data_IF_792354152987
#
_entry.id   IF_792354152987
#
_cell.length_a   1.000
_cell.length_b   1.000
_cell.length_c   1.000
_cell.angle_alpha   90.00
_cell.angle_beta   90.00
_cell.angle_gamma   90.00
#
_symmetry.space_group_name_H-M   'P 1'
#
loop_
_entity.id
_entity.type
_entity.pdbx_description
1 polymer ?
#
# COMPACT_ATOMS: atom_id res chain seq x y z
N UNK A 1 -11.21 -0.54 0.92
CA UNK A 1 -10.90 -0.70 2.34
C UNK A 1 -10.68 -0.27 3.03
N UNK A 2 -11.24 0.49 3.87
CA UNK A 2 -10.07 1.51 4.76
C UNK A 2 -10.34 0.42 5.79
N UNK A 3 -8.74 -0.43 5.98
CA UNK A 3 -8.13 -1.22 6.83
C UNK A 3 -7.02 -0.05 7.08
N UNK A 4 -6.69 -0.16 9.18
CA UNK A 4 -5.73 -0.54 9.22
C UNK A 4 -4.44 -0.83 9.11
N UNK A 5 -3.41 -0.19 9.31
CA UNK A 5 -1.67 -0.24 8.99
C UNK A 5 -1.48 -0.17 10.86
N UNK A 6 -0.34 -1.37 11.18
CA UNK A 6 -0.09 -1.57 12.34
C UNK A 6 1.03 -1.09 12.61
N UNK A 7 1.57 -0.69 11.47
CA UNK A 7 3.09 0.62 11.60
C UNK A 7 2.09 2.07 12.16
N UNK A 8 1.26 2.24 11.13
CA UNK A 8 1.20 3.69 11.83
C UNK A 8 0.41 3.85 13.13
N UNK A 9 -0.37 2.41 13.44
CA UNK A 9 -1.15 2.54 14.76
C UNK A 9 0.19 2.31 15.79
N UNK A 10 1.03 2.39 15.63
CA UNK A 10 2.23 2.17 16.25
C UNK A 10 2.75 3.59 16.80
N UNK A 11 2.86 4.47 15.29
CA UNK A 11 2.88 5.64 15.64
C UNK A 11 2.50 6.23 16.48
N UNK A 12 0.86 6.11 16.71
CA UNK A 12 0.08 6.60 17.10
C UNK A 12 0.03 6.76 18.19
N UNK A 13 0.10 4.86 19.18
CA UNK A 13 0.54 4.76 20.18
C UNK A 13 1.73 4.87 21.21
N UNK A 14 2.85 5.18 20.66
CA UNK A 14 4.25 5.84 20.95
C UNK A 14 3.95 7.38 21.65
N UNK A 15 3.31 7.88 20.37
CA UNK A 15 3.27 9.34 19.97
C UNK A 15 2.16 9.68 21.88
N UNK A 16 0.88 8.80 21.83
CA UNK A 16 0.07 9.00 23.11
C UNK A 16 0.65 8.51 24.51
N UNK A 17 1.27 7.30 24.34
CA UNK A 17 2.15 6.91 25.55
C UNK A 17 2.94 8.28 25.89
N UNK A 18 3.97 8.65 25.01
CA UNK A 18 4.95 10.10 25.72
C UNK A 18 4.20 10.98 26.45
N UNK A 19 2.78 11.30 26.15
CA UNK A 19 1.74 12.14 27.43
C UNK A 19 1.28 11.04 29.09
N UNK A 20 1.42 10.12 29.01
CA UNK A 20 1.21 9.11 30.14
C UNK A 20 2.43 8.82 31.04
N UNK A 21 3.45 8.25 30.19
CA UNK A 21 4.54 7.51 30.69
C UNK A 21 6.03 8.00 30.14
N UNK A 22 6.75 8.17 30.92
CA UNK A 22 8.29 7.81 30.37
C UNK A 22 8.60 6.38 29.49
N UNK A 23 9.05 6.31 28.24
CA UNK A 23 10.16 5.40 28.03
C UNK A 23 10.75 5.25 27.17
N UNK A 24 11.79 4.50 26.85
CA UNK A 24 13.02 4.11 25.78
C UNK A 24 12.87 3.41 24.94
N UNK A 25 12.49 3.26 23.42
CA UNK A 25 12.45 2.29 22.80
C UNK A 25 13.77 1.54 22.70
N UNK A 26 13.93 -0.04 22.53
CA UNK A 26 15.03 -1.03 22.33
C UNK A 26 14.18 -1.27 20.50
N UNK A 27 13.60 -1.99 20.32
CA UNK A 27 13.45 -2.35 18.75
C UNK A 27 11.60 -1.95 18.50
N UNK A 28 11.79 -1.98 16.70
CA UNK A 28 10.26 -1.54 16.09
C UNK A 28 10.72 -2.74 15.19
N UNK A 29 9.41 -3.41 15.19
CA UNK A 29 9.38 -4.66 14.20
C UNK A 29 7.82 -4.93 13.54
N UNK A 30 7.19 -4.58 11.87
CA UNK A 30 6.25 -4.30 11.34
C UNK A 30 5.76 -4.90 10.21
N UNK A 31 5.25 -5.67 9.84
CA UNK A 31 5.22 -6.28 8.49
C UNK A 31 6.63 -7.18 8.03
N UNK A 32 6.08 -7.88 6.86
CA UNK A 32 6.66 -8.78 5.59
C UNK A 32 7.05 -8.72 4.66
N UNK A 33 5.90 -7.52 4.22
CA UNK A 33 6.23 -6.86 2.61
C UNK A 33 5.71 -5.93 2.33
N UNK A 34 6.34 -5.11 1.80
CA UNK A 34 6.24 -3.55 1.42
C UNK A 34 4.58 -3.17 0.95
N UNK A 35 4.68 -4.26 -0.18
CA UNK A 35 3.04 -3.97 -0.92
C UNK A 35 2.42 -4.64 -0.01
N UNK A 36 1.83 -4.86 1.25
CA UNK A 36 0.91 -5.59 1.51
C UNK A 36 0.47 -4.80 2.89
N UNK A 37 -0.89 -4.28 3.69
CA UNK A 37 -1.27 -3.77 4.71
C UNK A 37 -0.62 -4.26 5.88
N UNK A 38 0.62 -3.59 6.86
CA UNK A 38 0.94 -4.42 8.09
C UNK A 38 -0.73 -4.58 8.64
N UNK A 39 -0.13 -5.92 9.28
CA UNK A 39 -1.13 -6.41 10.16
C UNK A 39 -0.53 -6.39 11.59
N UNK A 40 0.10 -6.70 12.02
CA UNK A 40 1.54 -6.60 13.28
C UNK A 40 2.34 -6.01 13.16
N UNK A 41 2.70 -5.27 14.49
CA UNK A 41 3.86 -4.29 14.76
C UNK A 41 4.00 -4.56 16.24
N UNK A 42 5.38 -4.90 16.61
CA UNK A 42 5.55 -4.76 17.54
C UNK A 42 6.52 -4.15 18.07
N UNK A 43 6.89 -3.25 19.14
CA UNK A 43 7.24 -2.52 19.84
C UNK A 43 8.39 -2.78 21.50
N UNK A 44 9.88 -3.47 21.51
CA UNK A 44 9.76 -3.21 22.49
C UNK A 44 10.67 -1.99 23.29
N UNK A 45 10.77 -1.87 24.58
CA UNK A 45 10.74 -0.69 25.40
C UNK A 45 11.06 -0.84 26.69
N UNK A 46 11.86 0.16 27.01
CA UNK A 46 12.21 -0.01 28.89
C UNK A 46 10.94 1.62 29.57
N UNK A 47 10.46 1.06 30.48
CA UNK A 47 9.45 2.04 31.06
C UNK A 47 9.52 1.55 32.60
N UNK A 48 9.04 1.95 33.46
CA UNK A 48 8.80 2.24 34.94
C UNK A 48 7.33 1.86 35.39
N UNK A 49 6.53 2.58 34.31
CA UNK A 49 5.03 3.00 34.40
C UNK A 49 4.26 1.78 33.50
N UNK A 50 4.14 0.42 34.24
CA UNK A 50 3.62 -0.77 33.59
C UNK A 50 2.17 -0.29 33.23
N UNK A 51 2.02 0.16 34.44
CA UNK A 51 0.12 0.12 34.79
C UNK A 51 -0.54 1.43 33.49
N UNK A 52 0.21 2.26 33.49
CA UNK A 52 0.01 3.30 32.35
C UNK A 52 -0.23 3.11 31.70
N UNK A 53 0.83 1.93 30.90
CA UNK A 53 1.22 1.55 29.29
C UNK A 53 -0.15 0.72 29.21
N UNK A 54 -0.50 0.01 30.32
CA UNK A 54 -1.48 -1.16 30.19
C UNK A 54 -2.63 -0.32 30.07
N UNK A 55 -3.05 0.92 30.59
CA UNK A 55 -4.54 0.89 30.60
C UNK A 55 -4.95 1.82 29.58
N UNK A 56 -3.47 3.01 29.42
CA UNK A 56 -3.33 3.77 27.80
C UNK A 56 -3.70 2.35 26.52
N UNK A 57 -3.02 1.33 26.98
CA UNK A 57 -3.13 0.19 25.55
C UNK A 57 -4.64 -0.03 25.73
N UNK A 58 -5.39 -0.11 26.16
CA UNK A 58 -7.04 -0.43 26.75
C UNK A 58 -7.16 0.56 26.09
N UNK A 59 -7.40 1.69 26.72
CA UNK A 59 -7.83 3.08 26.03
C UNK A 59 -7.86 2.80 24.51
N UNK A 60 -6.65 2.97 24.20
CA UNK A 60 -6.21 3.22 22.48
C UNK A 60 -6.80 2.14 21.53
N UNK A 61 -7.23 0.66 22.56
CA UNK A 61 -7.43 -0.50 21.90
C UNK A 61 -9.02 -0.23 21.67
N UNK A 62 -9.98 0.44 22.65
CA UNK A 62 -11.44 0.60 22.53
C UNK A 62 -11.46 2.39 21.45
N UNK A 63 -10.29 2.79 21.37
CA UNK A 63 -10.67 4.07 20.67
C UNK A 63 -10.94 3.77 18.74
N UNK A 64 -9.64 2.56 18.69
CA UNK A 64 -9.51 2.27 17.18
C UNK A 64 -10.34 1.37 17.15
N UNK A 65 -10.80 0.32 17.96
CA UNK A 65 -11.83 -0.14 17.42
C UNK A 65 -13.30 0.47 16.91
N UNK A 66 -13.75 1.28 17.82
CA UNK A 66 -14.74 1.93 17.33
C UNK A 66 -14.43 2.93 15.88
N UNK A 67 -13.18 3.48 15.64
CA UNK A 67 -12.67 4.23 14.21
C UNK A 67 -12.77 3.19 13.25
N UNK A 68 -12.52 1.96 13.30
CA UNK A 68 -12.39 0.89 12.28
C UNK A 68 -13.35 -0.07 12.31
N UNK A 69 -14.69 0.79 12.94
CA UNK A 69 -15.98 -0.48 12.95
C UNK A 69 -16.56 -0.57 11.22
N UNK A 70 -16.91 -1.77 10.87
CA UNK A 70 -17.04 -2.20 9.46
C UNK A 70 -15.89 -2.32 8.75
N UNK A 71 -14.71 -2.37 9.05
CA UNK A 71 -13.49 -2.87 8.08
C UNK A 71 -12.35 -3.30 9.02
N UNK A 72 -12.13 -3.28 10.42
CA UNK A 72 -11.28 -3.98 10.92
C UNK A 72 -11.43 -4.02 12.63
N UNK A 73 -12.79 -4.60 12.81
CA UNK A 73 -13.14 -4.60 13.71
C UNK A 73 -12.70 -5.33 15.27
N UNK A 74 -11.28 -6.44 14.72
CA UNK A 74 -10.69 -7.22 15.66
C UNK A 74 -8.95 -7.00 15.80
N UNK A 75 -9.12 -5.59 16.46
CA UNK A 75 -7.76 -4.91 16.42
C UNK A 75 -7.27 -4.87 17.87
N UNK A 76 -5.97 -5.43 18.16
CA UNK A 76 -5.89 -5.81 19.47
C UNK A 76 -4.54 -5.15 20.01
N UNK A 77 -4.15 -4.51 21.03
CA UNK A 77 -3.42 -3.86 21.48
C UNK A 77 -2.71 -4.96 22.80
N UNK A 78 -1.71 -5.69 22.70
CA UNK A 78 -1.15 -6.70 23.72
C UNK A 78 0.15 -5.83 24.47
N UNK A 79 0.20 -6.01 25.69
CA UNK A 79 1.51 -5.16 26.45
C UNK A 79 2.18 -6.72 27.06
N UNK A 80 3.00 -7.13 27.20
CA UNK A 80 3.37 -7.97 27.62
C UNK A 80 4.85 -7.48 28.62
N UNK A 81 4.91 -7.79 30.25
CA UNK A 81 5.78 -7.10 30.41
C UNK A 81 7.04 -8.56 31.19
N UNK A 82 8.35 -8.01 30.79
CA UNK A 82 9.36 -9.07 30.74
C UNK A 82 10.29 -8.83 31.98
N UNK A 83 9.88 -8.15 32.96
CA UNK A 83 10.30 -7.59 34.09
C UNK A 83 11.80 -7.03 34.21
N UNK A 84 12.70 -7.03 34.92
CA UNK A 84 13.76 -5.59 34.88
C UNK A 84 14.48 -5.84 34.14
N UNK A 85 15.10 -5.33 33.08
CA UNK A 85 15.69 -6.04 31.65
C UNK A 85 17.01 -4.79 31.58
N UNK A 86 18.38 -4.54 31.08
CA UNK A 86 19.65 -4.04 30.75
C UNK A 86 19.55 -4.06 29.51
N UNK A 87 18.98 -3.29 28.70
CA UNK A 87 19.16 -3.23 27.26
C UNK A 87 19.83 -1.84 26.51
N UNK A 88 20.30 -1.84 25.14
CA UNK A 88 20.74 -0.65 24.74
C UNK A 88 19.11 0.38 23.80
N UNK A 89 18.78 1.66 24.19
CA UNK A 89 17.73 2.01 23.42
C UNK A 89 18.27 2.89 22.46
N UNK A 90 17.08 3.31 21.85
CA UNK A 90 17.47 4.48 20.83
C UNK A 90 17.81 5.48 21.27
N UNK A 91 18.63 6.52 21.22
CA UNK A 91 19.25 7.72 21.53
C UNK A 91 17.79 8.51 21.14
N UNK A 92 17.21 8.73 22.44
CA UNK A 92 16.09 9.88 22.55
C UNK A 92 15.41 10.83 21.53
N UNK A 93 16.89 11.69 20.61
CA UNK A 93 16.36 12.14 19.59
C UNK A 93 15.80 11.32 18.63
N UNK A 94 16.58 10.68 18.36
CA UNK A 94 16.33 9.04 17.30
C UNK A 94 14.82 8.93 17.29
N UNK A 95 14.23 8.46 19.00
CA UNK A 95 13.42 7.95 19.27
C UNK A 95 11.97 8.93 18.64
N UNK A 96 12.62 9.92 19.10
CA UNK A 96 11.42 11.51 18.28
C UNK A 96 11.17 11.34 17.27
N UNK A 97 12.35 11.47 16.35
CA UNK A 97 12.21 11.49 14.74
C UNK A 97 11.34 10.11 14.33
N UNK A 98 11.65 9.06 14.85
CA UNK A 98 11.12 8.18 14.13
C UNK A 98 9.37 8.02 14.74
N UNK A 99 9.18 8.09 15.81
CA UNK A 99 7.55 8.69 16.42
C UNK A 99 7.06 9.69 15.56
N UNK A 100 7.54 10.84 15.27
CA UNK A 100 7.55 11.63 14.06
C UNK A 100 7.36 11.05 12.84
N UNK A 101 7.99 10.59 12.22
CA UNK A 101 7.94 9.69 11.28
C UNK A 101 6.88 9.30 10.79
N UNK A 102 6.50 8.61 11.91
CA UNK A 102 5.25 7.27 11.41
C UNK A 102 3.84 8.02 12.10
N UNK A 103 3.94 9.08 12.63
CA UNK A 103 2.97 9.56 12.32
C UNK A 103 2.25 10.66 11.56
N UNK A 104 3.36 11.26 10.45
CA UNK A 104 3.22 11.97 9.39
C UNK A 104 3.61 11.55 8.21
N UNK A 105 4.48 10.27 7.88
CA UNK A 105 4.42 9.61 6.60
C UNK A 105 2.98 9.44 5.72
N UNK A 106 2.93 9.55 5.06
CA UNK A 106 1.65 9.28 4.04
C UNK A 106 1.11 7.71 4.02
N UNK A 107 -0.08 7.86 4.40
CA UNK A 107 -0.65 6.70 4.37
C UNK A 107 -2.18 6.36 3.44
N UNK A 108 -2.27 5.00 2.84
CA UNK A 108 -3.51 4.87 2.37
C UNK A 108 -4.01 5.64 0.88
N UNK A 109 -5.26 5.95 0.80
CA UNK A 109 -5.57 7.08 -0.55
C UNK A 109 -5.13 8.40 0.04
N UNK A 110 -4.35 8.73 -1.00
CA UNK A 110 -4.03 10.27 -1.03
C UNK A 110 -4.87 11.25 -2.64
N UNK A 111 -5.40 9.88 -3.67
CA UNK A 111 -6.13 10.77 -4.74
C UNK A 111 -7.27 9.44 -5.30
N UNK A 112 -8.17 10.07 -5.31
CA UNK A 112 -9.15 9.59 -6.20
C UNK A 112 -9.53 9.72 -7.74
N UNK A 113 -9.65 8.95 -8.69
CA UNK A 113 -9.34 9.58 -9.94
C UNK A 113 -10.53 10.43 -10.18
N UNK A 114 -10.24 11.05 -10.68
CA UNK A 114 -11.48 12.22 -11.50
C UNK A 114 -12.20 11.83 -12.54
N UNK A 115 -11.46 11.20 -13.37
CA UNK A 115 -12.63 10.44 -14.80
C UNK A 115 -12.84 9.29 -14.13
N UNK A 116 -12.85 8.48 -13.47
CA UNK A 116 -13.02 6.99 -13.06
C UNK A 116 -13.82 6.80 -12.34
N UNK A 117 -14.90 7.14 -11.83
CA UNK A 117 -15.30 6.86 -10.15
C UNK A 117 -15.28 5.66 -9.55
N UNK A 118 -14.73 5.87 -8.51
CA UNK A 118 -14.39 4.65 -7.40
C UNK A 118 -12.95 4.10 -7.61
N UNK A 119 -12.01 5.01 -8.81
CA UNK A 119 -10.72 4.39 -8.74
C UNK A 119 -9.89 4.65 -8.00
N UNK A 120 -8.73 4.33 -7.32
CA UNK A 120 -8.38 4.83 -6.23
C UNK A 120 -6.77 5.19 -7.39
N UNK A 121 -6.69 6.41 -7.56
CA UNK A 121 -5.24 7.40 -8.72
C UNK A 121 -4.11 6.94 -7.93
N UNK A 122 -3.76 7.46 -6.57
CA UNK A 122 -2.46 7.38 -6.02
C UNK A 122 -2.68 6.79 -4.40
N UNK A 123 -2.04 5.73 -4.44
CA UNK A 123 -1.76 5.43 -2.92
C UNK A 123 -0.53 5.05 -2.40
N UNK A 124 -0.43 4.96 -1.13
CA UNK A 124 0.99 4.62 -0.53
C UNK A 124 0.54 3.93 0.76
N UNK A 125 1.61 2.83 1.50
CA UNK A 125 1.56 1.87 2.58
C UNK A 125 2.97 1.83 2.93
N UNK A 126 2.94 1.95 3.95
CA UNK A 126 3.90 1.90 4.91
C UNK A 126 4.18 -0.05 5.40
N UNK A 127 4.89 -0.74 4.25
CA UNK A 127 4.20 -2.54 4.87
C UNK A 127 5.91 -2.53 5.82
N UNK A 128 7.08 -2.18 5.45
CA UNK A 128 7.79 -2.87 6.61
C UNK A 128 8.31 -1.55 7.53
N UNK A 129 8.30 -2.02 8.88
CA UNK A 129 9.71 -1.30 9.72
C UNK A 129 9.95 -1.98 10.44
N UNK A 130 11.96 -1.97 10.49
CA UNK A 130 12.71 -2.70 11.15
C UNK A 130 13.71 -2.03 11.61
N UNK A 131 14.27 -2.33 12.88
CA UNK A 131 15.23 -1.66 13.69
C UNK A 131 16.13 -2.97 13.40
N UNK A 132 17.25 -2.16 13.12
CA UNK A 132 19.05 -2.75 13.45
C UNK A 132 19.74 -2.39 14.47
N UNK A 133 21.09 -3.07 13.94
CA UNK A 133 21.95 -2.51 15.31
C UNK A 133 21.92 -0.70 15.01
N UNK A 134 21.70 0.04 14.15
CA UNK A 134 22.29 1.24 13.52
C UNK A 134 21.54 1.69 13.30
N UNK A 135 20.48 1.31 12.62
CA UNK A 135 19.41 2.24 12.05
C UNK A 135 17.46 1.60 12.44
N UNK A 136 16.78 2.30 11.96
CA UNK A 136 15.62 2.47 11.68
C UNK A 136 15.10 2.37 10.11
N UNK A 137 14.74 1.24 9.66
CA UNK A 137 14.05 1.13 8.27
C UNK A 137 12.82 1.07 8.17
N UNK A 138 12.33 2.12 7.36
CA UNK A 138 11.01 1.88 6.70
C UNK A 138 11.11 1.94 5.42
N UNK A 139 9.77 0.92 4.97
CA UNK A 139 9.60 0.29 3.33
C UNK A 139 8.10 0.82 3.33
N UNK A 140 7.91 1.90 2.27
CA UNK A 140 6.78 1.91 1.61
C UNK A 140 6.28 2.07 0.08
N UNK A 141 5.23 1.35 -0.33
CA UNK A 141 4.95 0.65 -1.35
C UNK A 141 3.85 2.31 -1.88
N UNK A 142 4.24 2.91 -2.95
CA UNK A 142 3.52 3.80 -3.86
C UNK A 142 3.49 3.35 -4.77
N UNK A 143 1.93 3.94 -5.01
CA UNK A 143 1.18 3.35 -6.12
C UNK A 143 0.52 4.49 -7.00
N UNK A 144 0.59 5.01 -7.91
CA UNK A 144 -0.13 5.57 -8.90
C UNK A 144 -0.19 5.49 -10.42
N UNK A 145 -1.56 5.25 -10.99
CA UNK A 145 -2.14 5.43 -12.42
C UNK A 145 -1.06 6.94 -13.19
N UNK A 146 -0.89 8.03 -12.39
CA UNK A 146 -0.19 9.07 -12.90
C UNK A 146 1.08 9.45 -12.55
N UNK A 147 2.06 9.39 -13.49
CA UNK A 147 3.56 9.29 -13.28
C UNK A 147 3.99 10.76 -12.08
N UNK A 148 3.43 11.65 -12.59
CA UNK A 148 4.08 12.40 -11.59
C UNK A 148 3.43 12.83 -10.01
N UNK A 149 2.29 12.42 -9.88
CA UNK A 149 1.13 12.41 -8.49
C UNK A 149 2.00 11.56 -8.37
N UNK A 150 2.64 10.26 -8.66
CA UNK A 150 3.30 9.12 -8.02
C UNK A 150 5.00 10.02 -7.40
N UNK A 151 5.34 10.37 -8.11
CA UNK A 151 6.59 10.98 -8.12
C UNK A 151 6.51 11.79 -7.00
N UNK A 152 5.75 12.90 -7.34
CA UNK A 152 5.06 14.00 -6.04
C UNK A 152 5.23 12.98 -4.64
N UNK A 153 4.23 12.01 -4.52
CA UNK A 153 4.04 11.83 -3.33
C UNK A 153 5.40 10.74 -2.75
N UNK A 154 6.46 10.30 -3.48
CA UNK A 154 7.75 9.44 -3.73
C UNK A 154 8.34 11.40 -2.80
N UNK A 155 8.70 12.13 -3.70
CA UNK A 155 9.24 13.40 -2.99
C UNK A 155 8.91 13.81 -2.04
N UNK A 156 7.41 13.92 -1.34
CA UNK A 156 6.79 14.34 -0.04
C UNK A 156 7.62 13.20 1.14
N UNK A 157 7.57 11.65 0.87
CA UNK A 157 8.50 11.21 1.52
C UNK A 157 9.91 11.35 1.97
N UNK A 158 10.81 11.25 0.67
CA UNK A 158 11.88 11.87 0.78
C UNK A 158 11.94 13.10 1.67
N UNK A 159 11.14 14.21 1.57
CA UNK A 159 11.95 15.54 2.16
C UNK A 159 11.48 15.19 3.21
N UNK A 160 10.40 14.46 3.87
CA UNK A 160 10.04 14.20 4.93
C UNK A 160 11.59 12.90 6.06
N UNK A 161 12.19 12.20 5.22
CA UNK A 161 12.87 11.43 5.50
C UNK A 161 14.50 11.90 5.55
N UNK A 162 14.52 13.11 5.16
CA UNK A 162 15.65 14.19 5.04
C UNK A 162 15.68 15.00 6.00
N UNK A 163 14.59 15.68 5.91
CA UNK A 163 14.07 16.84 7.13
C UNK A 163 14.56 16.30 8.93
N UNK A 164 14.54 14.83 8.83
CA UNK A 164 14.53 14.09 10.02
C UNK A 164 16.12 14.03 9.85
N UNK A 165 16.74 14.54 9.01
CA UNK A 165 18.29 13.61 8.72
C UNK A 165 18.55 11.72 8.67
N UNK A 166 17.61 11.50 7.94
CA UNK A 166 17.56 10.32 6.97
C UNK A 166 18.05 9.97 6.09
N UNK A 167 18.27 9.05 5.49
CA UNK A 167 18.20 8.26 4.01
C UNK A 167 17.52 7.79 2.83
N UNK A 168 16.66 8.33 2.00
CA UNK A 168 15.45 8.22 1.30
C UNK A 168 16.23 7.21 -0.12
N UNK A 169 15.56 5.89 -0.23
CA UNK A 169 16.37 5.57 -1.51
C UNK A 169 14.63 5.20 -2.13
N UNK A 170 14.86 5.02 -3.93
CA UNK A 170 13.59 4.76 -4.10
C UNK A 170 14.29 3.41 -5.27
N UNK A 171 13.48 2.24 -4.95
CA UNK A 171 13.66 0.83 -5.86
C UNK A 171 12.30 0.62 -6.79
N UNK A 172 12.67 -0.28 -7.57
CA UNK A 172 11.52 -0.51 -8.25
C UNK A 172 10.68 0.14 -9.20
N UNK A 173 11.43 1.04 -9.55
CA UNK A 173 10.18 2.10 -10.12
C UNK A 173 9.37 1.72 -11.32
N UNK A 174 8.24 1.73 -11.41
CA UNK A 174 7.78 0.98 -12.56
C UNK A 174 6.67 2.03 -12.73
N UNK A 175 6.55 2.42 -14.33
CA UNK A 175 5.85 3.43 -15.25
C UNK A 175 4.65 3.48 -15.09
N UNK A 176 3.93 4.54 -14.71
CA UNK A 176 2.63 4.31 -14.59
C UNK A 176 1.60 4.49 -16.29
N UNK A 177 0.59 4.12 -16.15
CA UNK A 177 -0.27 3.57 -17.23
C UNK A 177 -1.21 4.39 -16.59
N UNK A 178 -1.31 5.54 -17.71
CA UNK A 178 -2.44 6.46 -17.58
C UNK A 178 -3.77 6.10 -18.26
N UNK A 179 -4.90 6.33 -17.67
CA UNK A 179 -5.84 6.11 -18.61
C UNK A 179 -5.87 7.00 -19.60
N UNK A 180 -6.02 6.38 -20.92
CA UNK A 180 -6.50 6.86 -22.20
C UNK A 180 -7.92 7.06 -22.43
N UNK A 181 -8.23 8.39 -22.28
CA UNK A 181 -9.29 8.86 -22.56
C UNK A 181 -9.74 8.45 -24.08
N UNK A 182 -9.49 8.77 -25.22
CA UNK A 182 -9.72 8.33 -26.45
C UNK A 182 -8.88 7.17 -26.80
N UNK A 183 -8.97 6.05 -27.50
CA UNK A 183 -9.02 4.44 -27.29
C UNK A 183 -9.66 3.96 -28.23
N UNK A 184 -8.83 4.63 -29.44
CA UNK A 184 -10.06 3.52 -30.97
C UNK A 184 -9.39 1.92 -30.95
N UNK A 185 -8.33 1.20 -29.86
CA UNK A 185 -8.25 0.05 -29.92
C UNK A 185 -9.41 -0.52 -28.54
N UNK A 186 -9.52 -0.21 -27.77
CA UNK A 186 -10.46 -0.22 -26.58
C UNK A 186 -12.07 -0.07 -27.43
N UNK A 187 -12.60 1.03 -27.97
CA UNK A 187 -13.56 1.39 -28.67
C UNK A 187 -13.57 0.00 -29.63
N UNK A 188 -12.77 -0.28 -30.68
CA UNK A 188 -13.41 -1.59 -31.37
C UNK A 188 -13.49 -3.05 -30.38
N UNK A 189 -12.51 -3.05 -29.51
CA UNK A 189 -12.55 -4.57 -28.65
C UNK A 189 -13.98 -4.34 -28.14
N UNK A 190 -14.16 -3.24 -27.14
CA UNK A 190 -15.58 -3.23 -26.70
C UNK A 190 -17.10 -3.41 -27.73
N UNK A 191 -16.67 -3.21 -29.11
CA UNK A 191 -17.50 -3.30 -29.91
C UNK A 191 -17.74 -4.64 -30.22
N UNK A 192 -16.80 -5.32 -30.80
CA UNK A 192 -16.71 -7.19 -30.90
C UNK A 192 -16.98 -7.69 -30.06
N UNK A 193 -16.81 -7.41 -28.74
CA UNK A 193 -16.87 -8.10 -27.14
C UNK A 193 -18.79 -8.08 -27.16
N UNK A 194 -19.33 -6.91 -27.56
CA UNK A 194 -20.60 -6.18 -27.28
C UNK A 194 -21.19 -7.60 -28.52
N UNK A 195 -20.71 -7.69 -29.53
CA UNK A 195 -21.19 -8.23 -30.56
C UNK A 195 -21.11 -10.08 -30.82
N UNK A 196 -20.17 -10.63 -29.60
CA UNK A 196 -19.89 -11.86 -29.55
C UNK A 196 -20.76 -11.80 -28.28
N UNK A 197 -21.18 -11.56 -27.66
CA UNK A 197 -21.48 -11.77 -26.11
C UNK A 197 -22.90 -11.17 -25.87
N UNK A 198 -23.45 -9.81 -26.39
CA UNK A 198 -24.86 -9.16 -26.25
C UNK A 198 -24.48 -8.48 -25.12
N UNK A 199 -23.72 -8.39 -24.93
CA UNK A 199 -23.59 -6.81 -23.95
C UNK A 199 -22.42 -6.48 -23.81
N UNK A 200 -21.86 -5.09 -22.90
CA UNK A 200 -20.65 -4.13 -23.24
C UNK A 200 -19.71 -5.07 -21.72
N UNK A 201 -18.36 -5.41 -22.39
CA UNK A 201 -17.34 -5.66 -21.21
C UNK A 201 -17.40 -4.38 -19.72
N UNK A 202 -16.33 -4.91 -19.11
CA UNK A 202 -16.43 -3.83 -18.08
C UNK A 202 -14.99 -3.66 -18.06
N UNK A 203 -14.66 -1.59 -18.89
CA UNK A 203 -14.31 -1.50 -18.86
C UNK A 203 -13.60 -0.60 -17.53
N UNK A 204 -12.12 -1.65 -16.83
CA UNK A 204 -11.71 -0.98 -15.69
C UNK A 204 -10.02 -0.14 -15.47
N UNK A 205 -10.13 0.41 -14.79
CA UNK A 205 -8.30 1.02 -14.87
C UNK A 205 -8.07 0.26 -13.64
N UNK A 206 -6.59 0.14 -13.39
CA UNK A 206 -6.28 -0.09 -11.95
C UNK A 206 -4.80 0.79 -12.00
N UNK A 207 -4.07 1.14 -10.25
CA UNK A 207 -3.00 1.80 -10.09
C UNK A 207 -2.10 0.81 -9.92
N UNK A 208 -1.61 -0.29 -10.84
CA UNK A 208 -0.66 -1.25 -10.58
C UNK A 208 0.34 -1.15 -11.86
N UNK A 209 1.51 -1.39 -11.53
CA UNK A 209 2.47 -1.61 -12.42
C UNK A 209 1.97 -2.61 -13.32
N UNK A 210 1.76 -2.62 -15.04
CA UNK A 210 1.72 -3.91 -15.53
C UNK A 210 2.27 -3.62 -17.02
N UNK A 211 3.14 -4.39 -18.25
CA UNK A 211 3.54 -4.15 -18.95
C UNK A 211 3.14 -3.37 -19.80
N UNK A 212 1.61 -3.40 -20.09
CA UNK A 212 1.44 -1.72 -20.92
C UNK A 212 2.02 -0.33 -20.21
N UNK A 213 2.27 -0.28 -19.42
CA UNK A 213 3.18 0.78 -18.97
C UNK A 213 4.38 1.02 -19.30
N UNK A 214 5.12 0.36 -19.21
CA UNK A 214 6.52 -0.41 -19.84
C UNK A 214 6.23 0.25 -21.29
N UNK A 215 5.34 -0.44 -21.79
CA UNK A 215 5.71 -0.40 -23.44
C UNK A 215 5.19 0.81 -23.83
N UNK A 216 4.00 1.71 -23.28
CA UNK A 216 3.83 3.01 -23.18
C UNK A 216 4.47 4.01 -23.20
N UNK A 217 5.61 3.62 -22.00
CA UNK A 217 6.53 4.44 -21.97
C UNK A 217 7.46 4.76 -22.82
N UNK A 218 7.77 3.73 -23.52
CA UNK A 218 8.72 3.18 -24.59
C UNK A 218 8.19 4.07 -25.63
N UNK A 219 7.40 3.71 -26.03
CA UNK A 219 6.40 3.85 -27.64
C UNK A 219 5.84 4.91 -27.36
N UNK A 220 5.66 6.09 -27.85
CA UNK A 220 4.90 7.60 -27.99
C UNK A 220 3.47 7.10 -28.78
N UNK A 221 2.56 7.72 -27.96
CA UNK A 221 1.06 7.14 -28.73
C UNK A 221 0.72 6.16 -28.76
N UNK A 222 1.69 5.04 -28.17
CA UNK A 222 0.71 3.43 -28.33
C UNK A 222 -0.28 3.55 -27.44
N UNK A 223 -1.56 3.00 -28.10
CA UNK A 223 -3.28 2.52 -27.76
C UNK A 223 -2.74 0.69 -27.24
N UNK A 224 -2.00 1.03 -26.15
CA UNK A 224 -3.03 -0.18 -25.34
C UNK A 224 -3.63 -0.74 -24.46
N UNK A 225 -4.33 -2.26 -24.49
CA UNK A 225 -5.43 -2.50 -23.35
C UNK A 225 -4.34 -4.26 -22.92
N UNK A 226 -5.12 -3.95 -21.64
CA UNK A 226 -5.01 -5.37 -21.15
C UNK A 226 -6.27 -6.34 -20.54
N UNK A 227 -6.03 -7.31 -21.07
CA UNK A 227 -6.99 -8.32 -20.91
C UNK A 227 -6.70 -10.14 -20.44
N UNK A 228 -7.00 -10.44 -19.76
CA UNK A 228 -6.74 -11.76 -19.63
C UNK A 228 -8.06 -12.44 -19.07
N UNK A 229 -7.56 -14.12 -18.89
CA UNK A 229 -8.53 -15.24 -18.63
C UNK A 229 -8.75 -14.96 -16.86
N UNK A 230 -9.58 -15.55 -16.11
CA UNK A 230 -10.17 -15.32 -15.33
C UNK A 230 -9.14 -16.13 -14.09
N UNK A 231 -8.65 -15.79 -13.40
CA UNK A 231 -7.53 -16.32 -12.76
C UNK A 231 -8.01 -15.77 -10.72
N UNK A 232 -7.57 -17.10 -9.93
CA UNK A 232 -7.79 -16.60 -8.71
C UNK A 232 -6.50 -16.91 -7.75
N UNK A 233 -6.20 -16.32 -6.94
CA UNK A 233 -5.13 -16.88 -6.31
C UNK A 233 -3.75 -16.25 -6.65
N UNK A 234 -4.05 -15.28 -7.30
CA UNK A 234 -2.61 -14.73 -8.18
C UNK A 234 -1.27 -14.17 -7.07
N UNK A 235 -0.41 -14.80 -7.62
CA UNK A 235 1.15 -14.85 -6.70
C UNK A 235 0.58 -15.58 -5.41
N UNK A 236 -0.03 -16.69 -5.51
CA UNK A 236 0.65 -17.45 -4.83
C UNK A 236 0.52 -19.34 -5.08
N UNK A 237 0.80 -19.92 -4.16
CA UNK A 237 1.19 -21.56 -4.01
C UNK A 237 -0.02 -22.32 -4.80
N UNK A 238 -1.41 -21.33 -4.50
CA UNK A 238 -2.84 -21.60 -4.69
C UNK A 238 -3.72 -20.98 -5.95
N UNK A 239 -2.61 -20.81 -6.85
CA UNK A 239 -2.86 -19.92 -8.13
C UNK A 239 -3.72 -20.49 -9.20
N UNK A 240 -4.52 -20.32 -9.58
CA UNK A 240 -5.33 -21.44 -10.20
C UNK A 240 -5.92 -20.36 -11.71
N UNK A 241 -6.25 -21.04 -12.83
CA UNK A 241 -6.70 -20.85 -14.41
C UNK A 241 -7.75 -21.09 -14.65
N UNK A 242 -8.85 -20.34 -14.97
CA UNK A 242 -10.10 -21.21 -15.64
C UNK A 242 -9.54 -21.28 -17.15
N UNK A 243 -9.75 -22.60 -17.30
CA UNK A 243 -9.57 -23.56 -18.54
C UNK A 243 -10.83 -22.67 -19.81
N UNK A 244 -12.18 -22.76 -19.55
CA UNK A 244 -13.23 -22.03 -19.83
C UNK A 244 -13.08 -20.81 -20.62
N UNK A 245 -12.75 -19.87 -19.35
CA UNK A 245 -12.38 -18.41 -19.51
C UNK A 245 -11.44 -18.49 -20.56
N UNK A 246 -9.92 -19.07 -20.75
CA UNK A 246 -8.79 -18.96 -21.47
C UNK A 246 -9.08 -19.33 -23.07
N UNK A 247 -10.23 -20.12 -23.18
CA UNK A 247 -11.08 -20.33 -24.66
C UNK A 247 -11.46 -19.43 -24.97
N UNK A 248 -12.58 -18.81 -24.21
CA UNK A 248 -13.08 -17.77 -24.58
C UNK A 248 -12.85 -16.56 -24.48
N UNK A 249 -11.33 -15.98 -24.04
CA UNK A 249 -10.44 -15.04 -24.49
C UNK A 249 -9.88 -15.09 -25.20
N UNK A 250 -9.24 -16.16 -25.87
CA UNK A 250 -9.31 -16.79 -26.99
C UNK A 250 -9.80 -16.30 -28.03
N UNK A 251 -11.17 -16.84 -28.42
CA UNK A 251 -11.72 -16.62 -29.65
C UNK A 251 -12.14 -15.03 -29.45
N UNK A 252 -12.09 -14.14 -28.78
CA UNK A 252 -12.31 -12.73 -28.32
C UNK A 252 -11.25 -12.24 -28.64
N UNK A 253 -10.26 -12.37 -28.53
CA UNK A 253 -8.73 -11.76 -29.28
C UNK A 253 -8.78 -12.09 -30.55
N UNK A 254 -9.04 -13.50 -31.09
CA UNK A 254 -8.70 -13.59 -32.83
C UNK A 254 -9.62 -13.23 -33.18
N UNK A 255 -11.03 -12.49 -32.53
CA UNK A 255 -12.40 -12.01 -33.70
C UNK A 255 -11.46 -10.56 -33.69
N UNK A 256 -11.07 -9.74 -32.63
CA UNK A 256 -10.55 -8.20 -32.90
C UNK A 256 -9.31 -8.47 -33.60
N UNK A 257 -8.88 -9.37 -33.85
CA UNK A 257 -7.54 -9.20 -34.56
C UNK A 257 -7.92 -9.81 -36.06
N UNK A 258 -9.24 -9.75 -36.42
CA UNK A 258 -9.85 -9.93 -37.66
C UNK A 258 -10.27 -8.54 -37.52
N UNK A 259 -10.95 -7.91 -36.88
CA UNK A 259 -11.89 -6.57 -36.59
C UNK A 259 -10.89 -5.51 -36.92
N UNK A 260 -9.74 -5.37 -36.59
CA UNK A 260 -7.91 -4.79 -36.10
C UNK A 260 -7.70 -4.83 -38.06
N UNK A 261 -7.94 -5.78 -39.25
CA UNK A 261 -7.63 -5.38 -40.56
C UNK A 261 -8.56 -4.86 -40.97
N UNK A 262 -9.54 -4.43 -41.02
CA UNK A 262 -10.40 -3.60 -41.93
C UNK A 262 -10.48 -2.54 -42.02
#
# INVERSE_FOLDING_TARGET
KNRANANKLMGRFLYGLKKKADYAVISLAGGQKDNAITRECTVEFLTDAVEDVNTYAKELQSQIREEYTGSDENITIEVKAEGTVTSQVLHPTSQEKIVFYLQNVPFGIQKMSGTIKGLVETSTNIGILKTSENEVMGSSSIRSSVETARDSLSDKIAYLTEFLGGEYERQGVYPAWEYRKDSPLRDKMVEVYEEMYGQKPNVVAIHAGLECGLFYKKMEGLDCVSLGPDMKDIHTSEEVLSISSTERVWKYLVKVLEALKE
#
